data_IF_038196047886
#
_entry.id   IF_038196047886
#
_cell.length_a   1.000
_cell.length_b   1.000
_cell.length_c   1.000
_cell.angle_alpha   90.00
_cell.angle_beta   90.00
_cell.angle_gamma   90.00
#
_symmetry.space_group_name_H-M   'P 1'
#
loop_
_entity.id
_entity.type
_entity.pdbx_description
1 polymer ?
#
# COMPACT_ATOMS: atom_id res chain seq x y z
N UNK A 1 -6.08 20.01 3.54
CA UNK A 1 -4.84 19.07 3.92
C UNK A 1 -5.01 18.10 2.97
N UNK A 2 -4.53 17.61 1.88
CA UNK A 2 -4.17 16.42 1.42
C UNK A 2 -4.01 15.58 1.84
N UNK A 3 -4.89 14.66 1.96
CA UNK A 3 -4.15 13.14 2.78
C UNK A 3 -4.76 12.26 1.41
N UNK A 4 -3.60 11.76 1.11
CA UNK A 4 -3.19 10.43 0.55
C UNK A 4 -2.98 8.99 1.42
N UNK A 5 -3.98 8.13 0.54
CA UNK A 5 -3.66 6.57 1.33
C UNK A 5 -3.13 5.56 0.42
N UNK A 6 -2.48 5.21 0.52
CA UNK A 6 -1.83 3.92 0.28
C UNK A 6 -1.58 2.69 0.70
N UNK A 7 -1.51 1.17 0.26
CA UNK A 7 -1.53 0.57 1.26
C UNK A 7 -0.39 -0.89 0.74
N UNK A 8 -0.17 -1.54 1.27
CA UNK A 8 0.92 -2.60 1.00
C UNK A 8 0.87 -3.86 1.70
N UNK A 9 1.23 -5.03 1.22
CA UNK A 9 1.99 -5.93 2.27
C UNK A 9 3.18 -5.58 2.47
N UNK A 10 3.92 -5.27 2.37
CA UNK A 10 5.64 -4.86 2.56
C UNK A 10 6.44 -5.63 3.33
N UNK A 11 5.98 -6.58 3.15
CA UNK A 11 7.00 -7.98 3.35
C UNK A 11 8.46 -8.18 3.22
N UNK A 12 9.26 -7.49 2.29
CA UNK A 12 10.58 -7.67 1.91
C UNK A 12 10.46 -5.91 1.39
N UNK A 13 10.65 -5.09 1.94
CA UNK A 13 10.92 -3.54 1.44
C UNK A 13 12.17 -3.16 0.21
N UNK A 14 12.08 -3.17 -1.20
CA UNK A 14 12.42 -3.14 -2.07
C UNK A 14 12.31 -1.92 -2.82
N UNK A 15 13.13 -1.57 -3.25
CA UNK A 15 13.07 0.08 -4.47
C UNK A 15 11.75 -0.31 -5.07
N UNK A 16 10.82 -0.67 -5.59
CA UNK A 16 9.03 -0.12 -6.02
C UNK A 16 8.81 0.20 -4.98
N UNK A 17 8.56 -0.69 -3.60
CA UNK A 17 7.99 0.26 -2.61
C UNK A 17 8.48 1.85 -2.53
N UNK A 18 9.65 1.80 -2.21
CA UNK A 18 10.26 3.74 -2.28
C UNK A 18 9.72 4.21 -3.34
N UNK A 19 9.83 3.68 -4.43
CA UNK A 19 9.46 4.48 -5.26
C UNK A 19 7.45 4.81 -5.50
N UNK A 20 6.95 3.94 -4.96
CA UNK A 20 5.98 3.84 -5.15
C UNK A 20 5.48 5.17 -3.53
N UNK A 21 5.85 4.67 -2.84
CA UNK A 21 6.04 5.59 -1.00
C UNK A 21 6.62 7.22 -1.56
N UNK A 22 7.70 7.31 -2.44
CA UNK A 22 7.94 8.62 -2.59
C UNK A 22 7.29 9.33 -3.39
N UNK A 23 6.85 8.79 -4.56
CA UNK A 23 5.79 9.73 -5.64
C UNK A 23 4.36 9.37 -4.60
N UNK A 24 3.86 8.71 -4.11
CA UNK A 24 2.93 9.07 -2.98
C UNK A 24 3.23 10.22 -1.88
N UNK A 25 4.09 10.25 -1.66
CA UNK A 25 4.45 11.68 -0.73
C UNK A 25 4.39 12.66 -1.67
N UNK A 26 5.13 13.02 -2.68
CA UNK A 26 4.91 13.84 -3.57
C UNK A 26 3.15 14.87 -3.89
N UNK A 27 2.78 13.48 -4.50
CA UNK A 27 1.37 13.97 -4.55
C UNK A 27 0.77 14.43 -3.11
N UNK A 28 0.98 14.42 -2.12
CA UNK A 28 0.13 14.99 -0.99
C UNK A 28 0.95 16.10 -0.86
N UNK A 29 1.98 16.96 -1.17
CA UNK A 29 2.66 17.70 -1.01
C UNK A 29 3.23 17.96 0.46
N UNK A 30 4.08 19.04 0.23
CA UNK A 30 4.61 19.85 1.60
C UNK A 30 3.53 19.76 3.09
N UNK A 31 2.75 20.11 2.85
CA UNK A 31 1.70 20.50 4.22
C UNK A 31 0.28 19.17 3.91
N UNK A 32 0.51 18.56 3.37
CA UNK A 32 -0.14 16.81 3.21
C UNK A 32 0.28 15.62 3.83
N UNK A 33 -0.58 14.80 3.61
CA UNK A 33 0.00 13.61 4.60
C UNK A 33 -0.31 12.62 3.47
N UNK A 34 0.59 11.24 3.99
CA UNK A 34 0.71 9.82 3.16
C UNK A 34 0.40 9.19 4.52
N UNK A 35 -0.76 8.43 4.47
CA UNK A 35 -1.18 7.53 5.38
C UNK A 35 -0.70 6.16 4.89
N UNK A 36 -0.07 5.22 5.08
CA UNK A 36 0.15 4.09 5.00
C UNK A 36 -0.63 2.50 5.51
N UNK A 37 -1.18 2.15 4.91
CA UNK A 37 -2.11 1.01 5.32
C UNK A 37 -1.28 -0.33 5.09
N UNK A 38 -0.90 -1.21 6.41
CA UNK A 38 0.05 -2.40 6.45
C UNK A 38 -1.30 -3.46 6.76
N UNK A 39 -1.51 -4.06 5.75
CA UNK A 39 -2.17 -5.73 5.15
C UNK A 39 -2.07 -6.50 6.40
N UNK A 40 -3.32 -7.22 7.10
CA UNK A 40 -2.67 -7.91 8.40
C UNK A 40 -2.29 -9.30 7.64
N UNK A 41 -1.87 -10.28 8.54
CA UNK A 41 -1.07 -11.71 8.43
C UNK A 41 -2.41 -12.55 8.13
N UNK A 42 -3.90 -12.53 8.53
CA UNK A 42 -4.88 -12.92 8.15
C UNK A 42 -5.28 -12.75 6.63
N UNK A 43 -4.95 -11.30 6.68
CA UNK A 43 -5.89 -10.96 5.26
C UNK A 43 -4.46 -11.54 3.93
N UNK A 44 -3.47 -11.70 4.12
CA UNK A 44 -2.35 -11.83 3.39
C UNK A 44 -2.65 -13.67 3.37
N UNK A 45 -2.80 -14.05 4.36
CA UNK A 45 -2.92 -16.05 4.46
C UNK A 45 -3.89 -16.08 3.41
N UNK A 46 -4.95 -15.75 3.43
CA UNK A 46 -6.54 -15.78 2.88
C UNK A 46 -6.37 -15.95 1.70
N UNK A 47 -5.40 -14.25 0.83
CA UNK A 47 -5.64 -14.16 -0.20
C UNK A 47 -4.42 -14.66 -1.07
N UNK A 48 -2.65 -14.61 -0.49
CA UNK A 48 -2.37 -15.94 -1.09
C UNK A 48 -1.99 -16.77 -0.82
N UNK A 49 -2.43 -17.88 0.64
CA UNK A 49 -2.37 -18.91 1.24
C UNK A 49 -0.66 -19.35 1.74
N UNK A 50 -0.44 -18.04 2.22
CA UNK A 50 0.44 -18.12 2.86
C UNK A 50 1.02 -17.03 3.28
N UNK A 51 1.37 -17.02 4.80
CA UNK A 51 1.83 -15.55 5.87
C UNK A 51 3.34 -15.38 5.48
N UNK A 52 3.05 -13.87 5.14
CA UNK A 52 4.12 -12.86 5.05
C UNK A 52 5.40 -13.97 5.63
N UNK A 53 6.89 -13.59 5.27
CA UNK A 53 8.13 -13.70 6.07
C UNK A 53 8.06 -12.96 7.16
N UNK A 54 7.85 -11.45 7.18
CA UNK A 54 8.08 -10.57 8.30
C UNK A 54 6.65 -10.18 8.94
N UNK A 55 6.27 -10.37 10.56
CA UNK A 55 4.64 -10.57 10.72
C UNK A 55 4.24 -8.99 10.84
N UNK A 56 3.35 -8.77 11.30
CA UNK A 56 2.46 -7.76 10.76
C UNK A 56 2.87 -6.59 11.71
N UNK A 57 3.19 -7.10 12.54
CA UNK A 57 3.73 -5.90 13.87
C UNK A 57 5.54 -5.42 13.16
N UNK A 58 6.53 -6.54 12.67
CA UNK A 58 7.25 -6.19 12.25
C UNK A 58 7.23 -4.97 10.81
N UNK A 59 6.09 -5.53 10.18
CA UNK A 59 5.82 -4.79 8.96
C UNK A 59 5.92 -3.51 8.92
N UNK A 60 4.89 -2.89 10.23
CA UNK A 60 4.42 -2.18 10.65
C UNK A 60 5.33 -0.93 11.20
N UNK A 61 6.65 -1.98 12.05
CA UNK A 61 7.48 -0.59 12.25
C UNK A 61 8.46 -0.26 11.29
N UNK A 62 8.86 -1.40 10.33
CA UNK A 62 9.42 -1.34 9.35
C UNK A 62 8.71 0.12 7.85
N UNK A 63 7.48 0.18 8.21
CA UNK A 63 6.83 0.85 7.18
C UNK A 63 6.69 2.73 8.12
N UNK A 64 6.62 2.28 9.77
CA UNK A 64 7.12 3.58 9.98
C UNK A 64 7.94 4.24 10.12
N UNK A 65 9.23 3.77 10.07
CA UNK A 65 11.05 4.07 9.32
C UNK A 65 11.11 4.64 8.24
N UNK A 66 10.17 4.91 6.92
CA UNK A 66 10.21 5.06 6.25
C UNK A 66 9.95 6.33 5.44
N UNK A 67 11.17 7.35 5.61
CA UNK A 67 11.06 8.62 5.68
C UNK A 67 9.43 9.36 4.62
N UNK A 68 9.49 8.71 3.74
CA UNK A 68 8.42 9.35 3.55
C UNK A 68 6.78 9.03 3.74
N UNK A 69 6.37 8.31 5.07
CA UNK A 69 5.43 7.95 5.48
C UNK A 69 5.10 8.89 6.64
N UNK A 70 4.03 9.42 6.87
CA UNK A 70 3.88 10.08 7.58
C UNK A 70 3.31 9.62 8.87
N UNK A 71 2.02 8.77 8.40
CA UNK A 71 1.56 7.39 9.21
C UNK A 71 1.24 6.60 9.19
N UNK A 72 1.24 5.15 9.79
CA UNK A 72 0.70 3.47 9.41
C UNK A 72 -0.11 3.76 10.57
N UNK A 73 -0.61 2.83 9.81
CA UNK A 73 -2.32 2.02 10.29
C UNK A 73 -2.59 0.36 9.55
N UNK A 74 -3.20 -0.25 10.86
CA UNK A 74 -3.38 -0.96 10.21
C UNK A 74 -4.62 -1.89 9.19
N UNK A 75 -4.47 -2.40 8.24
CA UNK A 75 -5.41 -2.26 7.51
C UNK A 75 -5.52 -4.34 7.18
N UNK A 76 -6.85 -3.95 8.34
CA UNK A 76 -7.65 -5.70 8.38
C UNK A 76 -7.98 -6.31 7.08
N UNK A 77 -8.36 -6.01 6.12
CA UNK A 77 -8.37 -6.60 4.68
C UNK A 77 -7.33 -6.29 3.50
N UNK A 78 -7.34 -7.10 2.72
CA UNK A 78 -6.50 -7.40 1.56
C UNK A 78 -6.65 -6.06 0.52
N UNK A 79 -8.36 -5.73 0.88
CA UNK A 79 -8.53 -4.65 0.18
C UNK A 79 -8.71 -3.55 0.94
N UNK A 80 -8.81 -1.97 0.66
CA UNK A 80 -8.77 -0.84 1.19
C UNK A 80 -9.78 0.01 1.74
N UNK A 81 -11.02 -1.00 0.96
CA UNK A 81 -12.22 -0.22 0.74
C UNK A 81 -12.51 0.07 3.06
N UNK A 82 -12.72 -0.32 3.45
CA UNK A 82 -12.73 0.02 5.28
C UNK A 82 -12.02 0.90 5.75
N UNK A 83 -10.89 0.58 5.47
CA UNK A 83 -9.86 1.83 5.40
C UNK A 83 -10.08 3.61 5.10
N UNK A 84 -10.41 3.33 4.00
CA UNK A 84 -10.87 4.45 3.17
C UNK A 84 -12.11 5.10 3.47
N UNK A 85 -12.91 3.98 3.60
CA UNK A 85 -14.41 4.69 4.12
C UNK A 85 -13.93 5.28 5.35
N UNK A 86 -12.81 4.92 6.43
CA UNK A 86 -13.52 5.59 8.17
C UNK A 86 -11.91 6.76 7.72
N UNK A 87 -10.78 6.77 7.00
CA UNK A 87 -10.13 8.01 6.94
C UNK A 87 -10.62 8.98 5.79
N UNK A 88 -11.29 8.44 4.74
CA UNK A 88 -11.68 9.58 3.96
C UNK A 88 -10.92 10.53 3.28
N UNK A 89 -10.03 10.06 2.89
CA UNK A 89 -8.79 10.28 2.00
C UNK A 89 -9.28 11.36 0.57
N UNK A 90 -8.03 12.22 0.26
CA UNK A 90 -8.63 12.95 -0.88
C UNK A 90 -7.79 12.33 -2.04
N UNK A 91 -7.04 11.31 -1.77
CA UNK A 91 -6.69 10.32 -2.90
C UNK A 91 -6.37 8.88 -2.41
N UNK A 92 -6.75 7.59 -3.08
CA UNK A 92 -6.63 6.49 -3.10
C UNK A 92 -5.06 6.03 -3.75
N UNK A 93 -4.68 5.47 -3.75
CA UNK A 93 -3.02 4.94 -4.34
C UNK A 93 -3.52 3.73 -4.58
N UNK A 94 -3.39 3.58 -6.24
CA UNK A 94 -3.42 2.42 -6.22
C UNK A 94 -1.96 1.68 -7.42
N UNK A 95 -1.87 0.63 -7.63
CA UNK A 95 -0.81 -0.01 -9.00
C UNK A 95 -1.83 -0.50 -9.80
N UNK A 96 -1.12 -0.17 -10.76
CA UNK A 96 -1.43 -1.27 -11.94
C UNK A 96 -1.39 -2.35 -11.78
N UNK A 97 -0.69 -3.45 -10.70
CA UNK A 97 -0.40 -4.59 -10.87
C UNK A 97 -1.83 -5.14 -10.01
N UNK A 98 -3.06 -4.16 -9.69
CA UNK A 98 -3.57 -4.92 -9.03
C UNK A 98 -5.02 -5.19 -9.97
N UNK A 99 -5.78 -5.77 -9.32
CA UNK A 99 -6.75 -6.76 -9.84
C UNK A 99 -7.72 -5.03 -10.38
N UNK A 100 -8.28 -5.17 -11.81
CA UNK A 100 -9.05 -3.83 -12.16
C UNK A 100 -10.31 -3.27 -11.43
N UNK A 101 -10.96 -5.13 -11.36
CA UNK A 101 -12.23 -4.88 -10.50
C UNK A 101 -12.11 -3.96 -9.11
N UNK A 102 -11.24 -4.23 -8.52
CA UNK A 102 -10.61 -3.91 -7.19
C UNK A 102 -10.43 -1.97 -6.99
N UNK A 103 -9.84 -1.66 -8.49
CA UNK A 103 -9.39 -0.45 -8.96
C UNK A 103 -10.72 0.18 -9.44
N UNK A 104 -11.50 -0.23 -9.73
CA UNK A 104 -12.77 0.23 -10.23
C UNK A 104 -13.65 0.23 -9.15
N UNK A 105 -13.64 -0.56 -8.06
CA UNK A 105 -14.84 -0.29 -7.01
C UNK A 105 -14.08 1.03 -5.99
N UNK A 106 -12.44 1.25 -5.99
CA UNK A 106 -11.81 2.14 -5.34
C UNK A 106 -12.39 3.59 -5.81
N UNK A 107 -12.57 3.44 -7.33
CA UNK A 107 -12.85 4.62 -7.83
C UNK A 107 -14.41 4.68 -7.42
N UNK A 108 -15.04 4.10 -7.46
CA UNK A 108 -16.62 4.75 -7.20
C UNK A 108 -17.05 4.75 -6.03
N UNK A 109 -16.18 4.50 -4.46
CA UNK A 109 -16.13 4.91 -3.14
C UNK A 109 -15.38 5.88 -3.26
N UNK A 110 -14.28 6.50 -3.95
CA UNK A 110 -13.40 7.75 -4.16
C UNK A 110 -14.14 9.17 -4.38
N UNK A 111 -14.94 8.54 -5.59
CA UNK A 111 -16.13 9.47 -6.01
C UNK A 111 -17.23 9.82 -5.16
N UNK A 112 -17.78 8.94 -4.32
CA UNK A 112 -18.80 8.96 -3.28
C UNK A 112 -18.28 9.88 -2.24
N UNK A 113 -16.80 9.84 -1.58
CA UNK A 113 -16.46 10.25 -0.97
C UNK A 113 -15.41 11.77 -1.40
N UNK A 114 -15.55 12.28 -2.31
CA UNK A 114 -15.69 13.94 -3.12
C UNK A 114 -13.62 13.93 -3.28
N UNK A 115 -13.20 12.49 -3.55
CA UNK A 115 -11.62 12.28 -3.25
C UNK A 115 -11.64 11.43 -4.98
N UNK A 116 -10.31 11.35 -5.94
CA UNK A 116 -10.26 9.77 -6.75
C UNK A 116 -8.85 8.94 -6.28
N UNK A 117 -9.02 8.23 -6.95
CA UNK A 117 -7.70 7.58 -7.12
C UNK A 117 -6.56 7.57 -8.29
N UNK A 118 -5.29 7.41 -7.90
CA UNK A 118 -4.67 7.59 -9.16
C UNK A 118 -3.34 6.01 -9.12
N UNK A 119 -3.49 5.26 -10.30
CA UNK A 119 -3.06 4.38 -10.69
C UNK A 119 -1.89 4.78 -11.22
N UNK A 120 -0.34 4.13 -10.25
CA UNK A 120 0.59 3.99 -10.38
C UNK A 120 1.24 3.06 -11.75
N UNK A 121 2.39 3.24 -12.38
CA UNK A 121 3.08 2.26 -12.94
C UNK A 121 3.58 1.22 -12.27
N UNK A 122 3.72 -0.19 -12.72
CA UNK A 122 4.36 -1.33 -11.83
C UNK A 122 5.61 -1.36 -12.00
N UNK A 123 6.20 -1.39 -11.02
CA UNK A 123 8.07 -1.34 -10.81
C UNK A 123 8.38 -3.08 -11.24
N UNK A 124 8.65 -2.90 -12.24
CA UNK A 124 8.65 -4.40 -13.01
C UNK A 124 10.46 -5.09 -12.74
N UNK A 125 11.52 -4.28 -12.34
CA UNK A 125 12.84 -4.46 -12.14
C UNK A 125 12.85 -5.35 -10.87
N UNK A 126 12.08 -5.17 -10.12
CA UNK A 126 12.20 -5.93 -8.23
C UNK A 126 11.01 -6.15 -7.78
N UNK A 127 10.52 -7.09 -6.92
CA UNK A 127 9.98 -8.01 -6.14
C UNK A 127 9.86 -8.63 -5.05
N UNK A 128 9.28 -8.25 -4.38
CA UNK A 128 9.65 -9.49 -2.79
C UNK A 128 10.01 -11.01 -3.45
N UNK A 129 8.66 -11.29 -4.39
CA UNK A 129 8.58 -12.44 -5.04
C UNK A 129 10.24 -12.52 -5.81
N UNK A 130 10.67 -12.21 -6.11
CA UNK A 130 11.99 -11.63 -6.67
C UNK A 130 13.10 -12.01 -6.03
N UNK A 131 12.95 -11.41 -4.76
CA UNK A 131 14.06 -11.58 -4.05
C UNK A 131 14.07 -12.56 -3.08
N UNK A 132 13.29 -12.80 -2.58
CA UNK A 132 12.91 -14.41 -2.04
C UNK A 132 13.35 -15.34 -3.07
N UNK A 133 12.71 -15.50 -4.19
CA UNK A 133 13.55 -16.21 -4.85
C UNK A 133 15.12 -15.96 -4.87
N UNK A 134 15.86 -15.22 -5.09
CA UNK A 134 17.01 -14.85 -5.11
C UNK A 134 18.00 -15.48 -3.82
N UNK A 135 17.19 -15.38 -3.01
CA UNK A 135 17.83 -15.73 -1.20
C UNK A 135 17.16 -17.35 -1.42
N UNK A 136 16.51 -18.02 -1.92
CA UNK A 136 16.29 -19.47 -1.62
C UNK A 136 17.20 -20.44 -2.61
N UNK A 137 18.23 -19.69 -3.63
CA UNK A 137 18.46 -20.34 -4.79
C UNK A 137 20.61 -19.53 -4.21
N UNK A 138 20.46 -19.21 -3.02
CA UNK A 138 21.94 -19.22 -2.94
C UNK A 138 23.03 -20.52 -1.97
#
# INVERSE_FOLDING_TARGET
MNIVYAYFVLDIVHRGHLMMLKNSKAIAGPEGRLIVGIVSDEAVLEKKRKVPVLDFSERLELANSIQYVDLVVGQKNYTPYENVKNIAPNILMESESHDEVQINKGRELMKELGGRVIVMPYFHNQSSTLIKSKISNV
#
